data_IF_815576136730
#
_entry.id   IF_815576136730
#
_cell.length_a   1.000
_cell.length_b   1.000
_cell.length_c   1.000
_cell.angle_alpha   90.00
_cell.angle_beta   90.00
_cell.angle_gamma   90.00
#
_symmetry.space_group_name_H-M   'P 1'
#
loop_
_entity.id
_entity.type
_entity.pdbx_description
1 polymer ?
#
# COMPACT_ATOMS: atom_id res chain seq x y z
N UNK A 1 -23.67 10.39 -19.31
CA UNK A 1 -22.29 10.22 -19.20
C UNK A 1 -22.00 10.54 -17.56
N UNK A 2 -22.51 9.82 -16.71
CA UNK A 2 -21.54 9.93 -15.13
C UNK A 2 -20.33 10.00 -15.34
N UNK A 3 -19.07 10.62 -15.49
CA UNK A 3 -17.81 10.78 -15.15
C UNK A 3 -17.78 10.69 -13.60
N UNK A 4 -17.25 9.16 -13.23
CA UNK A 4 -17.39 8.66 -11.39
C UNK A 4 -15.39 9.40 -11.37
N UNK A 5 -15.91 10.62 -11.12
CA UNK A 5 -14.67 10.99 -10.03
C UNK A 5 -13.98 10.66 -8.93
N UNK A 6 -13.30 9.69 -9.73
CA UNK A 6 -12.20 8.79 -8.71
C UNK A 6 -11.16 9.60 -8.26
N UNK A 7 -11.31 10.44 -6.68
CA UNK A 7 -10.35 11.06 -6.16
C UNK A 7 -9.40 10.47 -5.69
N UNK A 8 -8.78 9.37 -6.25
CA UNK A 8 -7.43 8.46 -5.83
C UNK A 8 -6.49 9.57 -5.42
N UNK A 9 -5.79 9.36 -4.97
CA UNK A 9 -4.79 9.68 -4.81
C UNK A 9 -3.21 8.46 -4.94
N UNK A 10 -2.51 8.88 -5.63
CA UNK A 10 -1.30 8.13 -6.04
C UNK A 10 -0.29 7.69 -5.28
N UNK A 11 -0.50 6.63 -4.35
CA UNK A 11 0.89 5.79 -3.14
C UNK A 11 1.90 6.33 -3.64
N UNK A 12 2.53 7.41 -3.27
CA UNK A 12 4.02 7.80 -3.10
C UNK A 12 5.09 6.63 -2.94
N UNK A 13 5.53 5.84 -3.66
CA UNK A 13 6.50 4.98 -2.98
C UNK A 13 7.43 5.82 -3.30
N UNK A 14 8.04 5.59 -1.50
CA UNK A 14 9.61 5.51 -1.19
C UNK A 14 10.46 5.36 -2.02
N UNK A 15 11.75 5.36 -3.05
CA UNK A 15 12.59 4.67 -3.32
C UNK A 15 13.71 4.53 -2.60
N UNK A 16 14.49 4.02 -1.85
CA UNK A 16 15.50 3.34 -1.32
C UNK A 16 16.51 3.06 -2.23
N UNK A 17 17.41 3.99 -2.65
CA UNK A 17 18.79 2.79 -3.39
C UNK A 17 19.66 2.22 -3.38
N UNK A 18 19.21 1.03 -4.16
CA UNK A 18 19.62 -0.55 -3.50
C UNK A 18 18.95 -1.23 -2.53
N UNK A 19 17.77 -0.64 -2.06
CA UNK A 19 16.77 -1.14 -0.88
C UNK A 19 16.05 -1.47 -1.66
N UNK A 20 15.33 -0.92 -3.00
CA UNK A 20 13.92 -0.67 -3.15
C UNK A 20 12.53 0.46 -3.39
N UNK A 21 11.51 -0.29 -3.02
CA UNK A 21 10.23 0.67 -3.34
C UNK A 21 9.40 0.66 -1.76
N UNK A 22 8.96 1.52 -1.34
CA UNK A 22 8.19 1.35 0.22
C UNK A 22 7.09 2.06 0.21
N UNK A 23 5.92 1.13 0.32
CA UNK A 23 4.45 2.18 1.18
C UNK A 23 4.91 2.25 2.20
N UNK A 24 5.05 3.69 2.98
CA UNK A 24 5.46 4.03 4.28
C UNK A 24 4.09 3.96 5.19
N UNK A 25 4.64 4.09 6.10
CA UNK A 25 3.75 4.37 7.86
C UNK A 25 2.06 3.93 7.41
N UNK A 26 2.06 2.20 7.00
CA UNK A 26 0.52 1.90 7.42
C UNK A 26 0.14 1.08 8.07
N UNK A 27 -0.73 0.75 8.67
CA UNK A 27 -1.26 -0.38 9.13
C UNK A 27 -1.98 -1.52 8.92
N UNK A 28 -1.71 -2.46 8.97
CA UNK A 28 -2.49 -4.24 8.74
C UNK A 28 -4.33 -3.44 9.10
N UNK A 29 -5.19 -3.98 8.00
CA UNK A 29 -6.56 -4.15 8.62
C UNK A 29 -6.80 -5.45 7.84
N UNK A 30 -6.81 -6.04 6.95
CA UNK A 30 -6.81 -7.69 7.01
C UNK A 30 -6.23 -8.14 5.68
N UNK A 31 -6.42 -9.02 5.20
CA UNK A 31 -6.11 -9.56 3.74
C UNK A 31 -7.15 -10.64 3.50
N UNK A 32 -6.98 -10.45 2.09
CA UNK A 32 -7.53 -12.17 1.31
C UNK A 32 -6.52 -12.77 0.82
N UNK A 33 -6.82 -13.81 0.11
CA UNK A 33 -5.98 -14.49 -0.41
C UNK A 33 -4.71 -14.21 -1.01
N UNK A 34 -5.42 -13.13 -2.28
CA UNK A 34 -4.12 -12.53 -3.12
C UNK A 34 -3.13 -11.13 -2.45
N UNK A 35 -4.48 -10.61 -1.68
CA UNK A 35 -4.01 -9.11 -1.35
C UNK A 35 -4.03 -8.86 0.20
N UNK A 36 -3.16 -7.95 0.78
CA UNK A 36 -2.72 -7.42 1.79
C UNK A 36 -3.87 -5.63 1.85
N UNK A 37 -4.91 -5.21 2.24
CA UNK A 37 -5.50 -3.93 3.25
C UNK A 37 -4.25 -3.35 4.05
N UNK A 38 -4.22 -2.45 3.68
CA UNK A 38 -3.24 -1.35 4.24
C UNK A 38 -4.10 -0.17 4.69
N UNK A 39 -3.81 0.07 6.08
CA UNK A 39 -4.30 1.76 6.35
C UNK A 39 -3.26 2.88 6.37
N UNK A 40 -3.99 3.88 6.48
CA UNK A 40 -2.56 5.04 6.57
C UNK A 40 -3.48 5.83 7.84
N UNK A 41 -3.15 6.16 9.21
CA UNK A 41 -4.09 6.52 10.28
C UNK A 41 -4.23 8.10 9.82
N UNK A 42 -3.14 8.94 9.63
CA UNK A 42 -2.87 10.34 9.45
C UNK A 42 -4.33 10.60 8.82
N UNK A 43 -5.20 10.21 7.68
CA UNK A 43 -6.55 10.43 7.21
C UNK A 43 -7.27 9.17 6.40
N UNK A 44 -7.15 8.23 7.39
CA UNK A 44 -7.93 7.06 7.04
C UNK A 44 -7.97 6.36 5.83
N UNK A 45 -6.92 6.63 4.88
CA UNK A 45 -6.76 5.87 3.29
C UNK A 45 -6.51 4.71 3.63
N UNK A 46 -7.10 3.97 2.56
CA UNK A 46 -6.57 2.77 2.54
C UNK A 46 -5.88 2.27 1.42
N UNK A 47 -5.29 0.92 1.07
CA UNK A 47 -4.33 0.71 0.08
C UNK A 47 -4.53 -1.34 -0.30
N UNK A 48 -4.55 -0.86 -1.00
CA UNK A 48 -4.55 -2.75 -1.96
C UNK A 48 -2.82 -2.97 -2.59
N UNK A 49 -2.55 -4.13 -1.61
CA UNK A 49 -1.46 -4.70 -2.46
C UNK A 49 -1.05 -6.00 -2.22
N UNK A 50 -1.05 -6.58 -3.83
CA UNK A 50 -1.04 -7.88 -3.88
C UNK A 50 0.17 -8.53 -2.89
N UNK A 51 0.09 -9.75 -2.59
CA UNK A 51 0.88 -10.36 -2.05
C UNK A 51 2.18 -10.85 -2.07
N UNK A 52 2.16 -11.32 -3.34
CA UNK A 52 2.98 -11.49 -4.44
C UNK A 52 4.21 -11.29 -4.97
N UNK A 53 3.89 -9.36 -4.39
CA UNK A 53 4.89 -8.29 -5.25
C UNK A 53 5.29 -7.33 -3.43
N UNK A 54 5.13 -7.98 -2.40
CA UNK A 54 5.67 -7.66 -0.98
C UNK A 54 6.81 -8.63 -0.62
N UNK A 55 7.61 -7.79 0.25
CA UNK A 55 8.91 -8.29 0.21
C UNK A 55 9.50 -7.96 1.53
N UNK A 56 9.61 -9.53 2.21
CA UNK A 56 9.83 -9.46 3.51
C UNK A 56 8.51 -9.64 4.34
N UNK A 57 7.42 -9.45 4.16
CA UNK A 57 5.99 -9.78 4.64
C UNK A 57 5.68 -8.18 5.32
N UNK A 58 4.56 -8.33 5.98
CA UNK A 58 3.87 -7.39 6.76
C UNK A 58 3.48 -7.85 8.23
N UNK A 59 3.54 -7.21 9.45
CA UNK A 59 2.84 -7.18 10.35
C UNK A 59 1.49 -6.89 10.68
N UNK A 60 0.92 -8.16 11.36
CA UNK A 60 -0.57 -8.31 11.79
C UNK A 60 -1.44 -7.86 12.83
N UNK A 61 -0.38 -7.71 13.86
CA UNK A 61 -0.74 -7.03 14.91
C UNK A 61 -1.65 -5.49 14.58
N UNK A 62 -2.50 -5.23 14.99
CA UNK A 62 -3.50 -4.47 15.12
C UNK A 62 -3.07 -2.90 15.81
N UNK A 63 -2.78 -1.74 14.67
CA UNK A 63 -2.24 -0.37 14.82
C UNK A 63 -1.02 -0.67 14.97
N UNK A 64 -0.21 -1.38 14.67
CA UNK A 64 1.37 -1.31 14.10
C UNK A 64 1.71 -0.79 13.15
N UNK A 65 2.00 0.70 13.16
CA UNK A 65 2.69 1.21 11.74
C UNK A 65 4.26 0.71 11.50
N UNK A 66 4.18 0.37 10.48
CA UNK A 66 5.35 -0.24 9.02
C UNK A 66 5.40 0.13 8.04
N UNK A 67 6.51 0.18 7.58
CA UNK A 67 7.07 0.20 6.34
C UNK A 67 6.83 -1.29 5.16
N UNK A 68 6.39 -1.70 4.14
CA UNK A 68 6.11 -2.53 3.48
C UNK A 68 7.08 -2.30 2.35
N UNK A 69 7.65 -3.24 2.00
CA UNK A 69 8.39 -3.38 0.92
C UNK A 69 7.73 -4.12 -0.28
N UNK A 70 8.27 -3.10 -1.58
CA UNK A 70 7.40 -3.81 -2.47
C UNK A 70 9.01 -3.91 -3.67
N UNK A 71 8.54 -4.87 -4.47
CA UNK A 71 9.57 -5.83 -5.45
C UNK A 71 9.80 -4.50 -6.19
N UNK A 72 11.30 -4.62 -6.93
CA UNK A 72 11.55 -3.29 -8.00
C UNK A 72 10.71 -3.56 -9.11
N UNK A 73 10.54 -4.80 -9.75
CA UNK A 73 10.20 -4.70 -10.93
C UNK A 73 8.27 -4.24 -11.64
N UNK A 74 8.07 -3.74 -10.01
CA UNK A 74 6.66 -3.62 -10.04
C UNK A 74 6.36 -1.83 -9.94
N UNK A 75 7.61 -1.11 -10.18
CA UNK A 75 7.97 0.45 -10.28
C UNK A 75 7.07 1.33 -11.17
N UNK A 76 6.15 0.46 -12.29
CA UNK A 76 5.48 0.97 -13.19
C UNK A 76 4.00 1.20 -12.48
N UNK A 77 3.50 0.10 -11.83
CA UNK A 77 2.25 0.12 -11.22
C UNK A 77 2.16 1.32 -10.56
N UNK A 78 0.56 2.41 -10.47
CA UNK A 78 0.15 2.90 -10.00
C UNK A 78 -0.71 2.22 -8.64
N UNK A 79 0.04 2.46 -7.35
CA UNK A 79 -1.11 1.75 -6.29
C UNK A 79 -1.79 3.30 -6.38
N UNK A 80 -3.21 2.90 -5.95
CA UNK A 80 -4.36 4.00 -5.74
C UNK A 80 -4.50 4.09 -4.07
N UNK A 81 -4.49 5.21 -3.32
CA UNK A 81 -5.30 5.63 -1.90
C UNK A 81 -6.69 5.61 -2.32
N UNK A 82 -7.66 4.67 -1.49
CA UNK A 82 -9.20 5.05 -2.05
C UNK A 82 -9.14 5.27 -0.46
N UNK A 83 -10.91 6.06 -0.09
CA UNK A 83 -11.09 6.62 1.41
C UNK A 83 -11.35 5.07 2.21
N UNK A 84 -11.35 4.96 2.87
CA UNK A 84 -11.36 4.06 3.87
C UNK A 84 -12.89 3.75 4.39
#
# INVERSE_FOLDING_TARGET
MNEENSNGEIAELSFLAGKGNYVKEVIYIYESDDAVKLGRKKDSKILWIPKSIIRGGWKKEVDVIQNIFIKDFVSHFKYIWKKG
#
